data_IF_757048888153
#
_entry.id   IF_757048888153
#
_cell.length_a   1.000
_cell.length_b   1.000
_cell.length_c   1.000
_cell.angle_alpha   90.00
_cell.angle_beta   90.00
_cell.angle_gamma   90.00
#
_symmetry.space_group_name_H-M   'P 1'
#
loop_
_entity.id
_entity.type
_entity.pdbx_description
1 polymer ?
#
# COMPACT_ATOMS: atom_id res chain seq x y z
N UNK A 1 -6.38 -5.85 -6.80
CA UNK A 1 -5.26 -4.86 -7.13
C UNK A 1 -3.91 -5.45 -6.68
N UNK A 2 -3.00 -5.71 -7.62
CA UNK A 2 -1.77 -5.94 -6.87
C UNK A 2 -1.32 -4.86 -6.40
N UNK A 3 -1.30 -3.91 -6.79
CA UNK A 3 -0.06 -2.46 -6.36
C UNK A 3 -0.90 -0.98 -6.52
N UNK A 4 -0.70 0.05 -5.62
CA UNK A 4 -1.00 1.57 -5.88
C UNK A 4 0.15 2.07 -6.10
N UNK A 5 0.32 2.87 -7.25
CA UNK A 5 2.04 3.06 -7.77
C UNK A 5 1.38 4.70 -7.57
N UNK A 6 2.46 5.57 -6.91
CA UNK A 6 2.26 6.69 -6.83
C UNK A 6 3.40 7.72 -7.05
N UNK A 7 4.08 9.04 -7.29
CA UNK A 7 4.83 9.91 -7.65
C UNK A 7 5.67 9.23 -7.33
N UNK A 8 7.31 9.12 -8.56
CA UNK A 8 8.44 8.68 -8.70
C UNK A 8 8.19 6.98 -8.34
N UNK A 9 7.39 6.14 -8.12
CA UNK A 9 7.31 4.74 -8.17
C UNK A 9 7.38 4.23 -9.83
N UNK A 10 7.91 3.39 -9.94
CA UNK A 10 8.23 3.05 -11.41
C UNK A 10 7.92 1.25 -11.52
N UNK A 11 7.15 0.76 -12.70
CA UNK A 11 6.61 -0.49 -12.86
C UNK A 11 7.09 -0.79 -14.58
N UNK A 12 6.74 -2.14 -14.43
CA UNK A 12 6.75 -2.61 -15.96
C UNK A 12 7.98 -3.22 -16.34
N UNK A 13 9.16 -3.15 -15.30
CA UNK A 13 10.30 -3.67 -15.36
C UNK A 13 10.67 -5.43 -15.09
N UNK A 14 9.50 -6.06 -14.66
CA UNK A 14 9.66 -7.53 -15.12
C UNK A 14 9.78 -8.27 -16.28
N UNK A 15 8.75 -7.57 -17.16
CA UNK A 15 8.21 -8.60 -17.99
C UNK A 15 9.71 -7.82 -19.17
N UNK A 16 10.18 -6.62 -18.69
CA UNK A 16 11.55 -6.28 -19.65
C UNK A 16 12.55 -7.00 -18.97
N UNK A 17 12.84 -7.69 -18.04
CA UNK A 17 13.87 -8.40 -17.67
C UNK A 17 13.49 -9.56 -18.25
N UNK A 18 12.82 -10.08 -18.28
CA UNK A 18 12.57 -11.52 -18.77
C UNK A 18 12.13 -11.86 -19.50
N UNK A 19 11.99 -10.81 -20.50
CA UNK A 19 11.22 -10.71 -22.25
C UNK A 19 10.11 -11.76 -22.20
N UNK A 20 9.22 -11.02 -21.14
CA UNK A 20 7.54 -12.11 -21.01
C UNK A 20 6.96 -11.05 -21.42
N UNK A 21 5.61 -11.01 -21.91
CA UNK A 21 3.96 -10.26 -21.86
C UNK A 21 4.03 -9.76 -20.12
N UNK A 22 3.54 -8.65 -20.42
CA UNK A 22 2.45 -8.20 -18.75
C UNK A 22 1.71 -9.05 -18.93
N UNK A 23 2.25 -9.17 -17.33
CA UNK A 23 0.98 -10.11 -16.45
C UNK A 23 -0.03 -9.59 -15.89
N UNK A 24 -0.14 -7.91 -15.90
CA UNK A 24 -1.49 -7.27 -15.24
C UNK A 24 -1.57 -6.41 -16.13
N UNK A 25 -2.57 -5.23 -16.10
CA UNK A 25 -3.29 -4.03 -16.56
C UNK A 25 -2.81 -3.15 -15.18
N UNK A 26 -2.47 -1.47 -15.92
CA UNK A 26 -2.41 -0.54 -15.04
C UNK A 26 -3.46 0.47 -15.38
N UNK A 27 -3.93 1.03 -14.79
CA UNK A 27 -5.55 1.64 -14.26
C UNK A 27 -5.12 2.94 -13.56
N UNK A 28 -5.79 4.07 -14.51
CA UNK A 28 -5.39 5.60 -13.95
C UNK A 28 -5.98 5.84 -12.65
N UNK A 29 -5.94 5.91 -11.27
CA UNK A 29 -7.00 6.06 -10.81
C UNK A 29 -6.84 8.21 -10.41
N UNK A 30 -6.16 8.72 -10.73
CA UNK A 30 -5.97 10.30 -10.76
C UNK A 30 -5.13 10.85 -11.84
N UNK A 31 -5.43 11.74 -12.77
CA UNK A 31 -5.13 12.68 -13.83
C UNK A 31 -3.17 12.39 -13.36
N UNK A 32 -2.38 11.49 -14.41
CA UNK A 32 -1.35 11.35 -14.12
C UNK A 32 -0.14 11.53 -15.02
N UNK A 33 1.13 12.11 -14.92
CA UNK A 33 1.73 12.30 -15.66
C UNK A 33 2.91 11.08 -15.93
N UNK A 34 3.12 10.25 -16.89
CA UNK A 34 4.00 9.01 -17.22
C UNK A 34 5.42 9.22 -17.97
N UNK A 35 6.47 9.13 -17.70
CA UNK A 35 7.78 8.70 -18.20
C UNK A 35 7.85 7.24 -18.76
N UNK A 36 7.74 7.40 -20.15
CA UNK A 36 8.01 6.00 -21.06
C UNK A 36 9.71 5.63 -21.27
N UNK A 37 10.17 4.71 -20.81
CA UNK A 37 11.36 4.58 -21.42
C UNK A 37 11.24 3.38 -22.07
N UNK A 38 11.80 2.96 -23.15
CA UNK A 38 11.86 1.82 -24.16
C UNK A 38 12.60 0.89 -23.42
N UNK A 39 12.34 -0.57 -23.55
CA UNK A 39 12.96 -1.73 -22.89
C UNK A 39 14.63 -1.82 -23.29
N UNK A 40 14.78 -1.47 -24.79
CA UNK A 40 16.27 -1.59 -24.74
C UNK A 40 16.50 -0.73 -24.63
N UNK A 41 16.93 0.57 -24.46
CA UNK A 41 17.33 1.94 -23.98
C UNK A 41 17.07 1.47 -22.94
N UNK A 42 16.35 1.33 -21.56
CA UNK A 42 16.39 0.95 -20.53
C UNK A 42 17.45 -0.12 -20.25
N UNK A 43 17.47 -1.41 -20.82
CA UNK A 43 18.60 -2.52 -20.07
C UNK A 43 20.07 -1.85 -21.16
N UNK A 44 20.20 -1.02 -21.68
CA UNK A 44 21.25 -0.40 -22.23
C UNK A 44 22.06 0.19 -21.01
N UNK A 45 21.25 1.10 -20.12
CA UNK A 45 21.18 2.02 -19.30
C UNK A 45 22.03 0.84 -18.25
N UNK A 46 20.84 -0.44 -17.79
CA UNK A 46 21.56 -0.72 -16.48
C UNK A 46 23.05 -1.43 -16.87
N UNK A 47 23.37 -1.90 -18.25
CA UNK A 47 24.33 -2.61 -18.84
C UNK A 47 25.38 -1.62 -18.84
N UNK A 48 25.16 -0.29 -19.19
CA UNK A 48 26.52 0.63 -18.89
C UNK A 48 26.78 1.44 -18.18
N UNK A 49 26.21 1.06 -16.85
CA UNK A 49 26.02 2.34 -15.63
C UNK A 49 26.27 0.80 -14.44
N UNK A 50 26.84 0.75 -13.51
CA UNK A 50 26.87 0.33 -12.63
C UNK A 50 26.40 0.53 -11.65
N UNK A 51 26.67 1.60 -11.17
CA UNK A 51 25.78 2.82 -9.98
C UNK A 51 24.39 2.76 -10.20
N UNK A 52 23.75 2.84 -11.84
CA UNK A 52 22.56 2.22 -12.23
C UNK A 52 21.76 0.96 -11.65
N UNK A 53 22.91 0.15 -12.35
CA UNK A 53 22.57 -1.27 -11.50
C UNK A 53 22.05 -1.32 -10.28
N UNK A 54 23.25 -0.82 -9.77
CA UNK A 54 23.20 -0.84 -7.88
C UNK A 54 21.61 -0.56 -7.42
N UNK A 55 21.52 0.65 -8.18
CA UNK A 55 20.14 1.40 -7.36
C UNK A 55 19.16 1.06 -7.71
N UNK A 56 19.13 0.06 -9.02
CA UNK A 56 17.83 -0.93 -9.55
C UNK A 56 18.03 -2.31 -8.28
N UNK A 57 18.77 -2.70 -7.94
CA UNK A 57 19.31 -3.83 -6.50
C UNK A 57 18.66 -3.24 -5.79
N UNK A 58 18.92 -2.10 -4.85
CA UNK A 58 18.50 -1.50 -3.88
C UNK A 58 16.92 -1.15 -4.23
N UNK A 59 16.20 -0.90 -5.01
CA UNK A 59 15.02 -0.77 -5.61
C UNK A 59 14.14 -1.79 -5.19
N UNK A 60 14.63 -2.98 -5.75
CA UNK A 60 13.95 -4.11 -5.67
C UNK A 60 14.06 -4.80 -4.77
N UNK A 61 15.06 -4.36 -3.67
CA UNK A 61 15.40 -4.87 -2.33
C UNK A 61 14.38 -4.70 -1.67
N UNK A 62 14.23 -3.25 -1.50
CA UNK A 62 13.12 -2.37 -1.00
C UNK A 62 11.45 -2.91 -0.96
N UNK A 63 11.32 -3.13 -2.68
CA UNK A 63 9.96 -4.08 -2.63
C UNK A 63 9.58 -5.31 -2.17
N UNK A 64 11.21 -6.07 -2.08
CA UNK A 64 10.89 -7.68 -1.98
C UNK A 64 10.27 -7.42 -0.22
N UNK A 65 11.28 -6.53 0.28
CA UNK A 65 11.00 -6.60 1.76
C UNK A 65 9.75 -5.90 2.25
N UNK A 66 8.99 -4.85 1.24
CA UNK A 66 7.56 -4.78 1.33
C UNK A 66 6.57 -5.88 1.03
N UNK A 67 7.00 -6.88 -0.13
CA UNK A 67 6.17 -7.77 0.01
C UNK A 67 6.25 -8.67 0.70
N UNK A 68 7.25 -8.98 2.00
CA UNK A 68 7.67 -9.91 2.82
C UNK A 68 7.19 -9.52 3.76
N UNK A 69 6.98 -7.84 4.23
CA UNK A 69 5.97 -7.57 5.56
C UNK A 69 4.44 -7.65 5.33
N UNK A 70 3.80 -7.73 3.86
CA UNK A 70 2.88 -7.72 3.29
C UNK A 70 2.24 -9.33 3.68
N UNK A 71 3.24 -10.35 3.04
CA UNK A 71 3.02 -11.03 3.12
C UNK A 71 2.67 -12.33 4.50
N UNK A 72 3.71 -11.42 5.60
CA UNK A 72 3.20 -11.78 7.23
C UNK A 72 2.12 -11.12 7.84
N UNK A 73 2.01 -9.98 7.48
CA UNK A 73 0.44 -9.01 8.00
C UNK A 73 -0.58 -10.09 7.16
N UNK A 74 -0.80 -10.65 5.93
CA UNK A 74 -1.88 -11.33 5.15
C UNK A 74 -1.63 -12.32 6.21
N UNK A 75 -1.27 -13.26 6.71
CA UNK A 75 -1.29 -14.74 6.86
C UNK A 75 -1.24 -14.85 8.71
N UNK A 76 -0.58 -13.72 9.12
CA UNK A 76 -0.52 -13.76 10.64
C UNK A 76 -1.35 -12.95 11.65
N UNK A 77 -1.84 -11.77 10.69
CA UNK A 77 -2.70 -10.83 11.55
C UNK A 77 -3.94 -11.01 11.10
N UNK A 78 -5.30 -10.49 11.65
CA UNK A 78 -6.71 -10.36 11.69
C UNK A 78 -7.04 -9.26 10.45
N UNK A 79 -8.13 -9.00 10.50
CA UNK A 79 -8.40 -8.18 9.42
C UNK A 79 -8.19 -6.69 10.27
N UNK A 80 -8.47 -6.39 11.54
CA UNK A 80 -8.42 -5.12 12.18
C UNK A 80 -7.10 -4.87 12.38
N UNK A 81 -6.34 -5.53 12.90
CA UNK A 81 -4.75 -5.79 12.95
C UNK A 81 -4.23 -4.93 12.02
N UNK A 82 -4.36 -5.41 10.24
CA UNK A 82 -3.94 -5.14 9.38
C UNK A 82 -4.49 -3.63 8.94
N UNK A 83 -5.96 -3.52 9.15
CA UNK A 83 -6.43 -2.14 9.18
C UNK A 83 -5.61 -0.99 10.21
N UNK A 84 -5.48 -1.54 11.18
CA UNK A 84 -4.82 -0.39 12.43
C UNK A 84 -3.50 -0.17 12.04
N UNK A 85 -2.85 -1.00 11.69
CA UNK A 85 -1.63 -1.01 10.64
C UNK A 85 -1.59 -0.10 9.46
N UNK A 86 -2.43 -0.50 9.26
CA UNK A 86 -2.61 0.76 7.53
C UNK A 86 -3.05 2.27 8.03
N UNK A 87 -3.61 2.30 9.02
CA UNK A 87 -3.87 4.09 9.33
C UNK A 87 -3.01 4.52 10.24
N UNK A 88 -1.92 3.71 11.12
CA UNK A 88 -0.71 4.20 11.42
C UNK A 88 -0.03 4.75 10.15
N UNK A 89 0.07 3.62 9.57
CA UNK A 89 1.09 4.16 8.10
C UNK A 89 0.75 5.57 7.51
N UNK A 90 -0.20 6.04 7.45
CA UNK A 90 -0.84 6.56 6.40
C UNK A 90 -0.94 8.11 7.57
N UNK A 91 -1.01 7.97 8.59
CA UNK A 91 -0.51 9.08 9.93
C UNK A 91 0.59 9.30 10.12
N UNK A 92 1.73 8.29 9.48
CA UNK A 92 2.81 9.33 9.82
C UNK A 92 2.90 10.05 8.63
N UNK A 93 2.66 9.73 7.30
CA UNK A 93 3.14 10.39 6.27
C UNK A 93 1.99 11.33 5.96
N UNK A 94 1.12 11.96 7.02
CA UNK A 94 0.45 13.38 6.93
C UNK A 94 0.94 14.86 7.51
N UNK A 95 0.89 15.26 7.30
CA UNK A 95 0.84 16.65 8.06
C UNK A 95 0.25 17.12 9.34
N UNK A 96 -1.18 15.86 8.90
CA UNK A 96 -1.97 15.89 10.64
C UNK A 96 -2.15 14.38 10.69
N UNK A 97 -1.28 14.31 11.69
CA UNK A 97 -1.13 12.44 12.26
C UNK A 97 -3.30 12.38 12.41
N UNK A 98 -3.75 12.84 13.24
CA UNK A 98 -5.20 13.00 13.48
C UNK A 98 -5.94 12.50 12.29
N UNK A 99 -5.74 12.54 10.94
CA UNK A 99 -6.70 12.78 9.53
C UNK A 99 -5.84 12.18 8.59
N UNK A 100 -6.64 11.24 8.30
CA UNK A 100 -6.22 10.29 7.19
C UNK A 100 -7.00 10.32 5.73
N UNK A 101 -6.44 11.08 4.67
CA UNK A 101 -7.46 11.04 3.65
C UNK A 101 -7.34 9.81 3.27
N UNK A 102 -8.13 9.00 2.34
CA UNK A 102 -8.37 7.86 1.89
C UNK A 102 -8.45 7.93 0.23
N UNK A 103 -7.67 8.33 -0.52
CA UNK A 103 -7.83 8.66 -1.78
C UNK A 103 -7.89 7.26 -3.03
N UNK A 104 -8.65 6.39 -1.90
CA UNK A 104 -9.45 4.97 -3.06
C UNK A 104 -10.46 4.73 -2.71
N UNK A 105 -11.18 4.04 -3.09
CA UNK A 105 -12.39 3.84 -2.81
C UNK A 105 -12.53 2.61 -1.72
N UNK A 106 -13.16 2.28 -1.01
CA UNK A 106 -13.66 0.83 -0.02
C UNK A 106 -12.86 -0.59 0.15
N UNK A 107 -13.45 -0.72 -1.93
CA UNK A 107 -13.21 -1.38 -2.42
C UNK A 107 -11.94 -1.67 -2.74
N UNK A 108 -11.26 -0.52 -2.77
CA UNK A 108 -9.59 -1.01 -3.15
C UNK A 108 -8.71 -0.88 -1.65
N UNK A 109 -9.37 -0.29 -0.89
CA UNK A 109 -8.65 -0.23 0.30
C UNK A 109 -8.86 -1.97 0.78
N UNK A 110 -10.32 -2.41 0.82
CA UNK A 110 -10.44 -4.00 1.34
C UNK A 110 -9.55 -4.59 0.42
N UNK A 111 -9.29 -4.75 -0.46
CA UNK A 111 -8.02 -5.49 -1.92
C UNK A 111 -6.71 -5.32 -1.10
N UNK A 112 -6.26 -4.18 -0.76
CA UNK A 112 -4.94 -3.78 0.09
C UNK A 112 -4.81 -4.61 1.59
N UNK A 113 -6.22 -4.64 2.39
CA UNK A 113 -5.99 -5.15 3.68
C UNK A 113 -6.20 -6.42 3.33
N UNK A 114 -6.41 -6.85 2.24
CA UNK A 114 -6.48 -8.62 1.63
C UNK A 114 -7.79 -9.11 2.59
N UNK A 115 -9.14 -8.61 1.93
CA UNK A 115 -10.25 -9.26 2.78
C UNK A 115 -11.19 -8.58 1.92
N UNK A 116 -12.74 -8.64 1.93
CA UNK A 116 -13.91 -8.25 0.97
C UNK A 116 -14.38 -6.75 2.04
N UNK A 117 -15.27 -5.79 0.68
CA UNK A 117 -15.74 -5.17 1.39
C UNK A 117 -16.69 -5.11 1.98
N UNK A 118 -17.27 -5.98 2.54
CA UNK A 118 -17.88 -6.32 3.57
C UNK A 118 -17.72 -6.77 4.79
N UNK A 119 -16.44 -7.26 4.91
CA UNK A 119 -15.44 -7.32 6.15
C UNK A 119 -15.36 -6.42 6.36
N UNK A 120 -14.76 -5.32 5.52
CA UNK A 120 -14.02 -4.12 5.93
C UNK A 120 -15.14 -3.27 6.42
N UNK A 121 -16.26 -3.52 5.92
CA UNK A 121 -16.83 -2.47 6.53
C UNK A 121 -17.61 -2.61 7.87
N UNK A 122 -17.69 -3.86 7.85
CA UNK A 122 -18.03 -4.40 9.75
C UNK A 122 -17.18 -4.06 10.06
N UNK A 123 -15.34 -4.28 10.31
CA UNK A 123 -14.23 -3.91 11.29
C UNK A 123 -14.62 -1.85 11.03
N UNK A 124 -14.56 -1.45 10.44
CA UNK A 124 -14.53 -0.24 10.21
C UNK A 124 -16.16 0.63 11.20
N UNK A 125 -16.72 -0.20 11.42
CA UNK A 125 -17.86 0.34 12.10
C UNK A 125 -17.65 -0.59 13.69
N UNK A 126 -16.85 -1.26 13.50
CA UNK A 126 -16.65 -1.41 15.11
C UNK A 126 -15.87 -1.12 15.63
N UNK A 127 -14.75 -0.60 15.24
CA UNK A 127 -13.60 0.65 14.90
C UNK A 127 -14.58 1.83 15.59
N UNK A 128 -15.24 2.37 14.90
CA UNK A 128 -16.00 3.52 14.91
C UNK A 128 -16.76 3.32 16.39
N UNK A 129 -17.57 2.45 16.56
CA UNK A 129 -18.26 2.00 17.92
C UNK A 129 -17.49 1.96 19.14
N UNK A 130 -16.39 1.51 19.12
CA UNK A 130 -15.67 1.27 19.95
C UNK A 130 -14.61 3.13 20.17
N UNK A 131 -14.56 3.91 19.49
CA UNK A 131 -14.22 5.33 19.37
C UNK A 131 -12.75 5.13 19.08
N UNK A 132 -12.38 4.17 18.63
CA UNK A 132 -10.84 3.97 17.78
C UNK A 132 -10.97 5.06 16.79
N UNK A 133 -11.53 5.35 15.79
CA UNK A 133 -11.45 6.15 14.57
C UNK A 133 -13.13 6.66 14.61
N UNK A 134 -13.23 8.26 13.42
CA UNK A 134 -14.23 8.06 13.06
C UNK A 134 -14.40 7.96 11.49
N UNK A 135 -15.30 8.27 10.78
CA UNK A 135 -15.27 7.91 9.37
C UNK A 135 -16.54 8.53 9.25
N UNK A 136 -15.66 9.84 8.01
CA UNK A 136 -16.47 10.61 7.15
C UNK A 136 -16.34 10.64 5.70
N UNK A 137 -16.86 9.93 4.82
CA UNK A 137 -16.92 9.72 3.50
C UNK A 137 -15.62 9.10 3.10
N UNK A 138 -14.76 9.91 2.86
CA UNK A 138 -13.01 9.27 2.47
C UNK A 138 -12.45 10.24 3.47
N UNK A 139 -12.55 10.79 4.79
CA UNK A 139 -12.09 11.11 6.07
C UNK A 139 -11.54 10.11 6.87
N UNK A 140 -11.06 9.27 7.19
CA UNK A 140 -10.56 9.00 8.92
C UNK A 140 -9.79 9.69 9.44
N UNK A 141 -10.90 9.42 10.56
CA UNK A 141 -9.97 10.50 11.89
C UNK A 141 -9.47 9.65 13.20
N UNK A 142 -8.85 9.49 13.29
CA UNK A 142 -8.32 9.00 14.86
C UNK A 142 -8.18 9.00 15.99
N UNK A 143 -9.35 9.16 16.58
CA UNK A 143 -9.72 9.63 17.53
C UNK A 143 -8.77 8.83 18.92
N UNK A 144 -8.64 7.95 19.19
CA UNK A 144 -7.55 7.46 20.22
C UNK A 144 -6.51 6.16 19.42
N UNK A 145 -5.10 7.02 19.65
CA UNK A 145 -3.97 6.69 19.02
C UNK A 145 -3.34 5.32 19.73
N UNK A 146 -3.67 4.99 21.27
CA UNK A 146 -3.17 4.20 21.85
C UNK A 146 -3.92 2.98 21.80
N UNK A 147 -5.32 3.14 21.54
CA UNK A 147 -6.03 1.97 21.04
C UNK A 147 -5.55 1.29 19.94
N UNK A 148 -5.46 2.23 18.70
CA UNK A 148 -5.10 1.80 17.63
C UNK A 148 -3.76 1.39 17.58
N UNK A 149 -3.28 1.33 18.20
CA UNK A 149 -1.43 1.33 18.50
C UNK A 149 -1.81 -0.52 19.41
N UNK A 150 -2.51 -0.72 19.79
CA UNK A 150 -2.59 -1.88 20.66
C UNK A 150 -3.43 -2.93 19.91
N UNK A 151 -4.53 -2.20 19.32
CA UNK A 151 -5.03 -3.27 18.00
C UNK A 151 -3.73 -3.45 16.86
N UNK A 152 -2.85 -2.49 16.92
CA UNK A 152 -2.21 -3.28 15.49
C UNK A 152 -0.94 -4.16 15.84
N UNK A 153 -0.57 -4.10 17.19
CA UNK A 153 -0.01 -5.29 18.14
C UNK A 153 -0.24 -6.37 18.03
N UNK A 154 -1.58 -6.65 18.22
CA UNK A 154 -2.38 -7.55 18.51
C UNK A 154 -2.69 -7.99 19.60
N UNK A 155 -2.51 -6.86 20.91
CA UNK A 155 -2.61 -6.65 22.57
C UNK A 155 -3.97 -6.79 22.69
N UNK A 156 -4.88 -6.08 21.26
CA UNK A 156 -6.03 -5.88 21.78
C UNK A 156 -7.24 -6.58 20.56
N UNK A 157 -8.42 -6.86 20.86
CA UNK A 157 -9.48 -7.55 19.89
C UNK A 157 -10.65 -6.65 19.85
N UNK A 158 -11.46 -6.24 18.43
CA UNK A 158 -12.39 -6.11 18.50
C UNK A 158 -13.38 -6.82 18.43
#
# INVERSE_FOLDING_TARGET
ILRILGNKDFFGEVPVFQGKEYPAYAEVLEDSELLYFPAKDFIQAVLASPQFSLQMILFLSKRLEKFTELIENISLKEVPTRLAHYFLSLSEKNECPNKCFLHISKAHLASIIGTVPETLSRVLKKMKEEKIIDVNGNEIIILDFEKLELLADSEMKL
#
